data_IF_080853490772
#
_entry.id   IF_080853490772
#
_cell.length_a   1.000
_cell.length_b   1.000
_cell.length_c   1.000
_cell.angle_alpha   90.00
_cell.angle_beta   90.00
_cell.angle_gamma   90.00
#
_symmetry.space_group_name_H-M   'P 1'
#
loop_
_entity.id
_entity.type
_entity.pdbx_description
1 polymer ?
#
# COMPACT_ATOMS: atom_id res chain seq x y z
N UNK A 1 -2.70 25.40 -75.44
CA UNK A 1 -1.17 24.55 -74.99
C UNK A 1 -1.44 24.74 -73.23
N UNK A 2 -1.26 26.19 -72.83
CA UNK A 2 -1.63 27.03 -71.49
C UNK A 2 -2.51 25.94 -70.63
N UNK A 3 -3.01 25.45 -71.15
CA UNK A 3 -4.24 24.82 -70.17
C UNK A 3 -3.68 23.84 -69.33
N UNK A 4 -3.03 22.79 -70.28
CA UNK A 4 -2.86 21.21 -69.74
C UNK A 4 -1.81 21.45 -68.48
N UNK A 5 -0.79 22.50 -68.98
CA UNK A 5 0.41 22.55 -68.15
C UNK A 5 0.30 22.69 -66.85
N UNK A 6 -0.65 23.98 -66.90
CA UNK A 6 -1.51 24.07 -65.02
C UNK A 6 -2.10 22.89 -64.74
N UNK A 7 -2.77 22.22 -64.93
CA UNK A 7 -3.72 21.29 -64.65
C UNK A 7 -2.31 20.14 -64.33
N UNK A 8 -1.65 19.78 -65.09
CA UNK A 8 -0.43 19.04 -64.31
C UNK A 8 0.43 19.42 -63.44
N UNK A 9 0.80 20.69 -63.24
CA UNK A 9 1.32 21.18 -62.29
C UNK A 9 0.22 20.89 -60.81
N UNK A 10 -0.63 21.28 -61.30
CA UNK A 10 -1.54 21.12 -59.68
C UNK A 10 -1.89 19.35 -59.44
N UNK A 11 -1.99 18.81 -60.19
CA UNK A 11 -1.82 17.18 -59.87
C UNK A 11 -0.97 16.98 -59.14
N UNK A 12 0.36 17.64 -60.03
CA UNK A 12 1.98 17.13 -59.01
C UNK A 12 2.01 17.66 -57.74
N UNK A 13 1.36 18.97 -57.36
CA UNK A 13 1.56 19.56 -56.40
C UNK A 13 0.38 19.03 -55.41
N UNK A 14 -0.67 18.47 -55.70
CA UNK A 14 -1.66 17.79 -54.86
C UNK A 14 -0.79 16.26 -54.63
N UNK A 15 -0.32 15.57 -55.34
CA UNK A 15 0.15 14.29 -55.10
C UNK A 15 1.21 14.31 -54.40
N UNK A 16 2.64 15.23 -54.13
CA UNK A 16 3.49 15.74 -53.27
C UNK A 16 2.69 16.01 -52.21
N UNK A 17 1.56 16.93 -52.01
CA UNK A 17 1.09 17.73 -50.75
C UNK A 17 0.40 15.73 -50.24
N UNK A 18 -0.25 14.89 -50.97
CA UNK A 18 -0.70 13.65 -50.24
C UNK A 18 0.19 13.13 -49.54
N UNK A 19 1.59 13.02 -50.50
CA UNK A 19 3.08 12.47 -49.69
C UNK A 19 3.08 12.76 -48.80
N UNK A 20 3.54 14.25 -48.16
CA UNK A 20 3.81 14.74 -47.21
C UNK A 20 2.88 14.04 -46.29
N UNK A 21 1.44 14.36 -46.73
CA UNK A 21 0.64 13.62 -45.62
C UNK A 21 0.56 12.55 -45.05
N UNK A 22 1.15 11.71 -45.97
CA UNK A 22 1.46 10.05 -45.98
C UNK A 22 2.42 9.96 -44.73
N UNK A 23 3.49 10.48 -45.12
CA UNK A 23 4.82 10.55 -43.67
C UNK A 23 4.62 11.30 -42.69
N UNK A 24 3.49 11.33 -41.54
CA UNK A 24 2.97 11.45 -40.43
C UNK A 24 2.93 10.12 -39.79
N UNK A 25 3.75 9.74 -40.05
CA UNK A 25 3.94 8.23 -38.91
C UNK A 25 3.64 8.54 -37.65
N UNK A 26 2.56 8.24 -37.37
CA UNK A 26 2.16 8.84 -36.29
C UNK A 26 2.87 7.22 -34.97
N UNK A 27 4.06 7.83 -34.43
CA UNK A 27 4.74 7.19 -33.25
C UNK A 27 3.45 6.78 -32.25
N UNK A 28 3.55 5.52 -32.44
CA UNK A 28 2.63 4.72 -31.19
C UNK A 28 3.11 5.42 -29.73
N UNK A 29 1.88 6.44 -29.18
CA UNK A 29 2.30 6.99 -28.17
C UNK A 29 2.68 5.45 -27.31
N UNK A 30 4.14 5.66 -26.43
CA UNK A 30 4.50 4.78 -25.39
C UNK A 30 3.73 5.01 -23.94
N UNK A 31 2.90 3.88 -23.59
CA UNK A 31 2.09 4.33 -22.39
C UNK A 31 2.49 2.56 -21.62
N UNK A 32 2.14 3.57 -20.67
CA UNK A 32 1.87 2.22 -19.43
C UNK A 32 0.37 2.30 -18.75
N UNK A 33 -0.57 1.25 -18.65
CA UNK A 33 -1.49 1.96 -18.11
C UNK A 33 -1.53 2.09 -16.70
N UNK A 34 -2.98 2.19 -16.26
CA UNK A 34 -3.15 2.36 -14.91
C UNK A 34 -2.85 0.74 -14.45
N UNK A 35 -2.18 0.18 -13.59
CA UNK A 35 -1.99 -0.89 -12.44
C UNK A 35 -3.62 -1.34 -12.35
N UNK A 36 -3.71 -2.66 -12.14
CA UNK A 36 -5.36 -3.73 -11.50
C UNK A 36 -4.40 -4.31 -10.17
N UNK A 37 -5.27 -4.91 -9.58
CA UNK A 37 -4.96 -5.75 -8.09
C UNK A 37 -5.98 -6.16 -8.20
N UNK A 38 -5.98 -7.79 -7.49
CA UNK A 38 -7.03 -8.83 -7.69
C UNK A 38 -7.78 -8.29 -5.58
N UNK A 39 -6.87 -7.24 -4.76
CA UNK A 39 -6.99 -7.31 -3.66
C UNK A 39 -8.07 -5.51 -3.49
N UNK A 40 -8.47 -5.72 -2.20
CA UNK A 40 -9.11 -4.12 -2.04
C UNK A 40 -8.13 -3.81 -0.91
N UNK A 41 -7.47 -4.73 -0.86
CA UNK A 41 -6.55 -4.28 1.02
C UNK A 41 -5.28 -5.17 1.16
N UNK A 42 -4.12 -4.41 1.54
CA UNK A 42 -3.20 -5.39 2.11
C UNK A 42 -3.18 -6.07 3.55
N UNK A 43 -3.11 -6.94 4.41
CA UNK A 43 -2.99 -7.15 5.53
C UNK A 43 -2.03 -8.58 5.55
N UNK A 44 -0.81 -7.68 5.68
CA UNK A 44 0.38 -8.71 5.64
C UNK A 44 0.66 -8.91 6.88
N UNK A 45 1.44 -10.08 7.03
CA UNK A 45 2.33 -10.58 8.51
C UNK A 45 3.46 -11.45 7.83
N UNK A 46 3.77 -11.99 9.27
CA UNK A 46 4.47 -12.60 9.16
C UNK A 46 5.02 -13.90 8.27
N UNK A 47 3.52 -14.90 8.25
CA UNK A 47 3.17 -15.64 7.54
C UNK A 47 2.78 -15.30 6.21
N UNK A 48 2.36 -14.23 5.54
CA UNK A 48 1.42 -13.96 4.49
C UNK A 48 1.94 -12.38 4.14
N UNK A 49 2.85 -12.64 3.05
CA UNK A 49 3.02 -11.24 2.48
C UNK A 49 3.61 -11.39 1.44
N UNK A 50 2.63 -11.81 0.45
CA UNK A 50 2.53 -11.82 -0.96
C UNK A 50 1.49 -11.21 -1.87
N UNK A 51 1.41 -9.97 -2.72
CA UNK A 51 0.51 -10.07 -3.15
C UNK A 51 0.30 -9.37 -4.64
N UNK A 52 -0.36 -9.59 -6.08
CA UNK A 52 -0.30 -9.46 -6.79
C UNK A 52 -0.49 -8.07 -7.67
N UNK A 53 0.04 -7.41 -8.08
CA UNK A 53 -0.78 -6.31 -9.30
C UNK A 53 -0.01 -6.65 -10.63
N UNK A 54 -1.00 -6.72 -12.15
CA UNK A 54 -1.19 -6.57 -13.46
C UNK A 54 -1.61 -5.38 -13.89
N UNK A 55 -0.30 -4.78 -14.86
CA UNK A 55 -0.19 -3.80 -15.73
C UNK A 55 -0.21 -4.07 -17.08
N UNK A 56 -0.35 -3.36 -18.34
CA UNK A 56 -0.51 -3.02 -19.16
C UNK A 56 0.45 -2.24 -19.97
N UNK A 57 1.26 -2.57 -20.70
CA UNK A 57 2.18 -1.27 -21.58
C UNK A 57 2.28 -2.09 -23.14
N UNK A 58 2.24 -0.83 -24.12
CA UNK A 58 2.46 -0.94 -25.23
C UNK A 58 3.19 0.91 -26.27
N UNK A 59 3.84 0.26 -27.10
CA UNK A 59 3.85 -0.99 -27.79
C UNK A 59 5.12 -1.87 -26.93
N UNK A 60 4.76 -3.03 -27.04
CA UNK A 60 6.04 -4.06 -26.19
C UNK A 60 7.44 -3.51 -26.95
N UNK A 61 7.46 -3.61 -28.61
CA UNK A 61 8.62 -3.28 -28.94
C UNK A 61 9.63 -1.97 -28.44
N UNK A 62 8.54 -0.68 -28.01
CA UNK A 62 9.24 -0.01 -27.22
C UNK A 62 10.25 0.28 -26.43
N UNK A 63 9.79 -0.66 -25.94
CA UNK A 63 10.99 -0.83 -24.17
C UNK A 63 12.17 -1.67 -24.70
N UNK A 64 13.67 -1.10 -24.03
CA UNK A 64 14.77 -1.94 -24.58
C UNK A 64 14.79 -3.16 -24.02
N UNK A 65 15.73 -3.37 -24.43
CA UNK A 65 16.63 -5.09 -23.55
C UNK A 65 17.26 -4.38 -21.97
N UNK A 66 17.12 -2.77 -22.15
CA UNK A 66 17.95 -2.34 -20.53
C UNK A 66 16.46 -2.08 -19.98
N UNK A 67 15.66 -2.08 -20.35
CA UNK A 67 14.51 -1.62 -19.49
C UNK A 67 14.40 -2.28 -18.39
N UNK A 68 13.66 -1.70 -17.14
CA UNK A 68 12.99 -2.02 -15.72
C UNK A 68 12.43 -1.67 -15.46
N UNK A 69 10.95 -2.35 -15.31
CA UNK A 69 9.70 -1.75 -14.71
C UNK A 69 10.23 -2.14 -13.00
N UNK A 70 9.65 -0.76 -12.84
CA UNK A 70 9.64 -0.08 -11.09
C UNK A 70 7.98 -0.72 -10.65
N UNK A 71 7.72 -0.90 -9.83
CA UNK A 71 6.07 -1.36 -9.22
C UNK A 71 6.66 0.26 -8.06
N UNK A 72 6.37 0.75 -8.01
CA UNK A 72 6.01 2.26 -7.09
C UNK A 72 4.90 2.19 -5.58
N UNK A 73 4.59 2.34 -4.54
CA UNK A 73 3.92 2.42 -3.71
C UNK A 73 4.10 3.91 -3.16
N UNK A 74 3.01 4.35 -3.34
CA UNK A 74 3.13 5.92 -2.68
C UNK A 74 3.32 5.99 -0.74
N UNK A 75 3.09 6.85 -0.13
CA UNK A 75 3.13 7.10 1.08
C UNK A 75 1.49 6.91 1.40
N UNK A 76 1.33 6.65 2.95
CA UNK A 76 0.00 6.69 3.51
C UNK A 76 -1.14 7.08 2.75
N UNK A 77 -0.92 8.61 2.46
CA UNK A 77 -1.21 9.60 1.49
C UNK A 77 -1.90 9.92 0.61
N UNK A 78 -1.12 8.71 -0.25
CA UNK A 78 -1.55 8.16 -1.30
C UNK A 78 -0.78 9.33 -2.49
N UNK A 79 0.14 9.75 -1.78
CA UNK A 79 1.33 10.69 -2.17
C UNK A 79 2.68 10.08 -2.74
N UNK A 80 2.82 10.85 -4.25
CA UNK A 80 4.40 9.81 -4.70
C UNK A 80 5.51 11.28 -4.92
N UNK A 81 5.11 12.40 -4.12
CA UNK A 81 5.91 13.35 -4.02
C UNK A 81 7.63 13.65 -3.84
N UNK A 82 7.81 12.55 -2.66
CA UNK A 82 8.44 12.01 -1.78
C UNK A 82 9.53 10.68 -2.85
N UNK A 83 10.39 10.41 -1.92
CA UNK A 83 10.77 9.18 -2.64
C UNK A 83 9.98 7.81 -2.61
N UNK A 84 9.11 7.60 -3.54
CA UNK A 84 8.36 6.46 -3.60
C UNK A 84 9.38 5.16 -2.94
N UNK A 85 8.26 3.88 -2.45
CA UNK A 85 9.05 3.22 -2.25
C UNK A 85 8.38 2.02 -3.58
N UNK A 86 9.88 1.31 -3.48
CA UNK A 86 10.12 0.95 -4.90
C UNK A 86 9.56 -0.67 -4.18
N UNK A 87 8.39 -1.88 -4.11
CA UNK A 87 8.08 -2.44 -4.00
C UNK A 87 8.44 -3.63 -4.73
N UNK A 88 8.50 -3.64 -5.89
CA UNK A 88 9.21 -4.53 -7.22
C UNK A 88 9.91 -3.26 -8.05
N UNK A 89 11.16 -4.40 -8.64
CA UNK A 89 12.27 -3.84 -9.45
C UNK A 89 12.29 -5.20 -10.49
N UNK A 90 12.16 -5.15 -12.08
CA UNK A 90 12.43 -6.08 -12.59
C UNK A 90 14.01 -5.90 -12.98
N UNK A 91 14.57 -7.13 -13.40
CA UNK A 91 15.73 -7.12 -14.03
C UNK A 91 15.71 -6.79 -15.42
N UNK A 92 17.12 -6.46 -15.78
CA UNK A 92 16.84 -5.59 -16.95
C UNK A 92 16.70 -6.18 -18.45
N UNK A 93 15.63 -5.78 -18.93
CA UNK A 93 15.13 -6.65 -20.35
C UNK A 93 13.93 -7.73 -20.31
N UNK A 94 13.98 -8.49 -18.51
CA UNK A 94 13.16 -9.01 -18.54
C UNK A 94 11.63 -9.46 -18.61
N UNK A 95 11.03 -8.07 -18.49
CA UNK A 95 9.99 -8.09 -19.08
C UNK A 95 9.35 -7.42 -20.50
N UNK A 96 8.83 -8.07 -21.27
CA UNK A 96 8.75 -8.13 -22.64
C UNK A 96 7.68 -8.49 -23.35
N UNK A 97 6.29 -8.69 -22.29
CA UNK A 97 5.15 -8.78 -23.03
C UNK A 97 3.98 -8.76 -22.14
N UNK A 98 2.86 -8.07 -22.59
CA UNK A 98 1.91 -7.24 -22.10
C UNK A 98 0.84 -7.92 -22.21
N UNK A 99 -0.61 -8.23 -21.38
CA UNK A 99 -0.13 -7.97 -20.00
C UNK A 99 1.06 -8.53 -18.97
N UNK A 100 1.47 -7.74 -17.80
CA UNK A 100 2.04 -8.59 -16.86
C UNK A 100 2.10 -8.28 -15.51
N UNK A 101 2.07 -9.54 -14.77
CA UNK A 101 1.49 -9.37 -13.51
C UNK A 101 2.85 -9.86 -12.57
N UNK A 102 3.09 -9.19 -12.03
CA UNK A 102 3.89 -8.91 -10.92
C UNK A 102 3.85 -9.45 -9.04
N UNK A 103 4.00 -10.51 -8.88
CA UNK A 103 4.34 -10.44 -7.18
C UNK A 103 5.19 -9.51 -6.22
N UNK A 104 4.63 -9.30 -5.32
CA UNK A 104 5.47 -7.72 -4.73
C UNK A 104 5.41 -8.09 -2.86
N UNK A 105 5.95 -8.04 -2.20
CA UNK A 105 6.06 -7.97 -0.80
C UNK A 105 5.84 -6.34 -0.27
N UNK A 106 5.28 -5.72 1.00
CA UNK A 106 5.33 -4.84 1.37
C UNK A 106 6.49 -4.93 2.73
N UNK A 107 6.74 -3.95 3.03
CA UNK A 107 7.48 -3.58 4.73
C UNK A 107 6.81 -3.81 5.57
N UNK A 108 7.45 -4.77 6.33
CA UNK A 108 7.22 -4.61 8.07
C UNK A 108 6.87 -3.68 8.81
N UNK A 109 7.03 -2.79 8.19
CA UNK A 109 6.32 -0.80 8.63
C UNK A 109 5.41 -0.43 8.12
N UNK A 110 4.31 -1.16 7.32
CA UNK A 110 3.70 -0.33 6.54
C UNK A 110 2.25 -0.37 7.04
N UNK A 111 1.90 1.37 7.03
CA UNK A 111 0.33 1.39 8.01
C UNK A 111 -0.37 2.58 7.14
N UNK A 112 -1.23 2.37 7.22
CA UNK A 112 -2.17 3.62 6.51
C UNK A 112 -3.22 2.89 5.82
N UNK A 113 -3.70 4.06 5.43
CA UNK A 113 -5.57 3.83 4.47
C UNK A 113 -6.01 4.01 2.57
N UNK A 114 -4.54 5.04 2.73
CA UNK A 114 -4.39 5.60 1.32
C UNK A 114 -3.64 5.13 0.43
N UNK A 115 -2.56 4.32 0.61
CA UNK A 115 -1.89 3.63 -0.69
C UNK A 115 -2.42 3.17 -1.48
N UNK A 116 -1.19 3.65 -2.79
CA UNK A 116 -1.99 3.75 -4.16
C UNK A 116 -0.59 2.62 -4.60
N UNK A 117 -0.55 2.31 -5.78
CA UNK A 117 0.77 1.93 -6.80
C UNK A 117 0.58 2.85 -7.91
N UNK A 118 1.74 2.60 -8.92
CA UNK A 118 1.86 3.27 -9.80
C UNK A 118 3.00 2.43 -10.53
N UNK A 119 3.36 2.33 -12.11
CA UNK A 119 4.01 1.57 -12.76
C UNK A 119 5.10 2.22 -12.97
N UNK A 120 6.42 2.54 -13.43
CA UNK A 120 7.72 2.86 -13.88
C UNK A 120 8.64 2.13 -14.64
N UNK A 121 8.84 2.93 -15.77
CA UNK A 121 9.86 1.84 -16.81
C UNK A 121 11.13 3.15 -16.85
N UNK A 122 12.58 2.18 -16.77
CA UNK A 122 13.13 2.83 -17.24
C UNK A 122 13.79 3.68 -18.44
N UNK A 123 13.56 2.48 -19.81
CA UNK A 123 14.34 2.73 -20.50
C UNK A 123 12.83 2.36 -22.05
N UNK A 124 12.19 3.23 -22.71
CA UNK A 124 12.01 4.90 -22.21
C UNK A 124 11.61 4.63 -20.77
N UNK A 125 12.08 6.48 -20.12
CA UNK A 125 11.36 6.56 -18.81
C UNK A 125 9.78 6.74 -19.01
N UNK A 126 8.84 6.19 -18.27
CA UNK A 126 7.41 6.62 -18.75
C UNK A 126 7.11 5.81 -17.25
N UNK A 127 5.78 6.80 -17.08
CA UNK A 127 5.43 6.42 -15.56
C UNK A 127 3.22 6.37 -16.23
N UNK A 128 3.00 5.56 -15.61
CA UNK A 128 1.63 5.16 -15.36
C UNK A 128 0.80 6.00 -14.50
N UNK A 129 -0.10 6.08 -15.24
CA UNK A 129 -1.38 6.82 -13.70
C UNK A 129 -1.08 5.78 -12.57
N UNK A 130 -1.87 6.13 -12.01
CA UNK A 130 -1.73 6.04 -10.19
C UNK A 130 -3.25 4.80 -9.83
N UNK A 131 -3.24 4.01 -9.63
CA UNK A 131 -4.03 2.82 -8.89
C UNK A 131 -4.89 4.03 -8.17
N UNK A 132 -6.23 3.30 -7.99
CA UNK A 132 -7.15 3.59 -6.69
C UNK A 132 -6.12 3.32 -5.36
N UNK A 133 -6.78 4.17 -4.32
CA UNK A 133 -6.28 4.00 -3.51
C UNK A 133 -6.94 2.49 -2.58
N UNK A 134 -5.45 2.08 -1.52
CA UNK A 134 -6.09 1.35 -0.62
C UNK A 134 -5.32 1.23 0.39
N UNK A 135 -6.11 0.22 1.51
CA UNK A 135 -5.24 0.09 2.62
C UNK A 135 -4.47 -0.42 2.78
N UNK A 136 -2.97 -0.81 4.03
CA UNK A 136 -1.96 -1.41 3.49
C UNK A 136 -1.61 -1.42 5.15
N UNK A 137 -1.50 -2.57 5.87
CA UNK A 137 -0.93 -2.87 7.17
C UNK A 137 -0.28 -4.35 7.10
N UNK A 138 1.05 -4.40 7.95
CA UNK A 138 1.61 -4.76 8.26
C UNK A 138 1.59 -5.71 9.74
N UNK A 139 0.56 -6.26 10.04
CA UNK A 139 0.43 -6.92 11.35
C UNK A 139 2.08 -7.45 11.89
N UNK A 140 2.22 -6.81 13.19
CA UNK A 140 3.67 -7.44 13.60
C UNK A 140 2.97 -8.36 14.72
N UNK A 141 1.85 -8.48 15.19
CA UNK A 141 2.08 -9.24 16.43
C UNK A 141 0.46 -10.06 16.30
N UNK A 142 0.09 -11.01 16.83
CA UNK A 142 -1.08 -11.56 16.32
C UNK A 142 -1.86 -11.40 17.97
N UNK A 143 -3.05 -11.44 18.41
CA UNK A 143 -3.90 -11.27 19.30
C UNK A 143 -3.56 -12.35 20.53
N UNK A 144 -3.84 -12.44 21.75
CA UNK A 144 -3.60 -11.26 22.36
C UNK A 144 -1.89 -10.21 22.12
N UNK A 145 -2.08 -9.55 22.31
CA UNK A 145 -0.80 -8.30 22.37
C UNK A 145 -0.27 -8.07 24.04
N UNK A 146 0.58 -8.01 24.53
CA UNK A 146 1.23 -8.06 25.71
C UNK A 146 0.52 -6.70 26.46
N UNK A 147 -0.10 -6.62 27.38
CA UNK A 147 0.03 -5.00 28.47
C UNK A 147 0.58 -6.35 29.62
N UNK A 148 1.19 -5.00 30.80
CA UNK A 148 1.63 -5.96 32.03
C UNK A 148 2.40 -6.99 32.14
N UNK A 149 3.32 -7.26 31.11
CA UNK A 149 4.14 -8.26 30.89
C UNK A 149 3.62 -9.42 30.90
N UNK A 150 2.42 -9.34 29.98
CA UNK A 150 1.49 -10.94 30.55
C UNK A 150 0.60 -10.92 31.82
N UNK A 151 1.20 -10.67 32.72
CA UNK A 151 1.02 -10.89 33.87
C UNK A 151 -0.90 -10.36 34.11
N UNK A 152 -1.52 -11.24 34.65
CA UNK A 152 -3.10 -10.77 34.53
C UNK A 152 -3.61 -10.50 35.70
N UNK A 153 -2.74 -10.10 36.66
CA UNK A 153 -3.33 -9.29 37.95
C UNK A 153 -2.15 -8.45 38.14
N UNK A 154 -3.23 -6.99 38.61
CA UNK A 154 -2.44 -5.92 39.29
C UNK A 154 -3.48 -5.46 40.48
N UNK A 155 -2.47 -4.86 41.23
CA UNK A 155 -2.74 -4.42 42.63
C UNK A 155 -2.44 -3.13 42.97
N UNK A 156 -3.47 -2.00 43.50
CA UNK A 156 -3.31 -0.53 44.17
C UNK A 156 -3.92 -0.64 45.59
N UNK A 157 -3.52 0.30 46.06
CA UNK A 157 -3.69 0.76 47.61
C UNK A 157 -5.13 1.25 47.65
N UNK A 158 -6.31 1.52 48.31
CA UNK A 158 -7.58 1.95 48.53
C UNK A 158 -7.22 3.71 48.19
N UNK A 159 -7.76 4.47 47.23
CA UNK A 159 -7.52 5.99 47.10
C UNK A 159 -6.15 5.71 46.34
N UNK A 160 -5.58 4.60 45.48
CA UNK A 160 -4.89 5.15 44.51
C UNK A 160 -4.96 4.38 42.92
N UNK A 161 -4.29 4.00 42.24
CA UNK A 161 -4.41 3.85 41.23
C UNK A 161 -2.84 2.82 40.70
N UNK A 162 -3.39 2.15 39.60
CA UNK A 162 -2.45 1.34 38.93
C UNK A 162 -2.27 1.89 37.48
N UNK A 163 -1.28 1.96 36.85
CA UNK A 163 -1.35 2.47 35.05
C UNK A 163 -1.28 1.03 34.21
N UNK A 164 -1.93 0.81 33.63
CA UNK A 164 -1.75 -0.40 32.35
C UNK A 164 -1.19 0.49 31.28
N UNK A 165 0.09 -0.29 30.41
CA UNK A 165 0.68 0.49 29.27
C UNK A 165 0.72 -1.26 28.62
N UNK A 166 0.85 -0.71 27.29
CA UNK A 166 1.02 -1.64 26.37
C UNK A 166 2.74 -1.62 25.91
N UNK A 167 3.10 -3.11 26.22
CA UNK A 167 4.55 -3.37 25.98
C UNK A 167 5.24 -3.03 24.95
N UNK A 168 6.40 -2.63 25.00
CA UNK A 168 7.21 -2.47 24.13
C UNK A 168 8.38 -2.14 24.55
N UNK A 169 9.20 -3.34 23.72
CA UNK A 169 9.06 -4.57 23.16
C UNK A 169 7.62 -5.11 23.37
N UNK A 170 7.15 -6.16 22.90
CA UNK A 170 6.30 -7.24 23.71
C UNK A 170 6.44 -8.03 24.68
N UNK A 171 5.81 -8.62 24.59
CA UNK A 171 6.34 -9.87 25.48
C UNK A 171 5.97 -11.53 25.25
N UNK A 172 6.46 -12.18 25.00
CA UNK A 172 6.09 -13.89 24.06
C UNK A 172 7.16 -13.78 22.99
N UNK A 173 5.73 -13.95 22.28
CA UNK A 173 6.30 -14.21 20.98
C UNK A 173 5.52 -12.87 19.99
N UNK A 174 5.05 -12.54 19.88
CA UNK A 174 4.19 -11.28 19.43
C UNK A 174 5.17 -10.11 20.06
N UNK A 175 5.18 -9.12 19.34
CA UNK A 175 5.74 -7.77 18.85
C UNK A 175 4.70 -6.62 19.14
N UNK A 176 5.04 -5.50 19.93
CA UNK A 176 4.70 -4.25 20.17
C UNK A 176 4.03 -3.79 18.98
N UNK A 177 2.02 -3.37 19.32
CA UNK A 177 1.53 -2.55 17.75
C UNK A 177 2.15 -1.19 18.20
N UNK A 178 2.83 -0.81 19.06
CA UNK A 178 3.70 0.52 19.29
C UNK A 178 4.88 1.10 18.63
N UNK A 179 5.27 0.13 17.96
CA UNK A 179 5.97 0.17 16.46
C UNK A 179 5.53 0.43 15.13
N UNK A 180 4.07 0.77 15.48
CA UNK A 180 3.16 1.67 13.94
C UNK A 180 2.59 2.67 15.23
N UNK A 181 3.80 3.93 14.82
CA UNK A 181 3.30 5.38 15.64
C UNK A 181 1.56 5.74 14.77
N UNK A 182 0.87 5.73 13.52
CA UNK A 182 -0.08 5.54 13.70
C UNK A 182 -1.61 5.15 13.96
N UNK A 183 -1.08 4.05 14.46
CA UNK A 183 -2.05 3.05 15.29
C UNK A 183 -2.43 3.41 16.23
N UNK A 184 -4.23 3.51 16.52
CA UNK A 184 -4.56 4.41 17.83
C UNK A 184 -5.29 3.31 18.95
N UNK A 185 -5.12 3.49 19.74
CA UNK A 185 -5.67 2.54 21.32
C UNK A 185 -7.14 2.77 21.60
N UNK A 186 -7.86 1.89 22.10
CA UNK A 186 -8.96 1.56 23.28
C UNK A 186 -8.89 0.89 23.83
N UNK A 187 -9.20 1.68 25.60
CA UNK A 187 -9.06 0.82 26.74
C UNK A 187 -10.59 -0.02 27.16
N UNK A 188 -10.74 -1.01 27.41
CA UNK A 188 -12.16 -1.41 27.69
C UNK A 188 -12.39 -2.01 29.22
N UNK A 189 -13.29 -2.05 29.67
CA UNK A 189 -13.41 -2.74 31.25
C UNK A 189 -14.48 -3.58 31.23
N UNK A 190 -14.01 -5.21 31.13
CA UNK A 190 -15.07 -6.36 31.05
C UNK A 190 -16.40 -5.76 31.89
N UNK A 191 -17.64 -5.58 31.79
CA UNK A 191 -18.96 -5.46 32.67
C UNK A 191 -19.39 -7.36 32.61
N UNK A 192 -19.05 -7.93 31.33
CA UNK A 192 -19.22 -9.47 31.64
C UNK A 192 -18.87 -9.84 30.97
N UNK A 193 -18.66 -11.94 30.43
CA UNK A 193 -17.93 -12.36 29.66
C UNK A 193 -18.09 -12.15 28.16
N UNK A 194 -18.66 -11.86 27.95
CA UNK A 194 -19.56 -11.25 25.99
C UNK A 194 -19.05 -9.64 26.72
N UNK A 195 -19.33 -8.88 27.26
CA UNK A 195 -19.42 -7.33 27.43
C UNK A 195 -18.13 -6.72 27.78
N UNK A 196 -18.40 -5.15 27.26
CA UNK A 196 -17.26 -4.17 27.96
C UNK A 196 -17.39 -3.20 27.74
N UNK A 197 -17.12 -1.92 28.47
CA UNK A 197 -17.58 -1.08 28.32
C UNK A 197 -15.76 -0.11 27.59
N UNK A 198 -16.19 1.10 26.84
CA UNK A 198 -14.90 1.89 26.61
C UNK A 198 -14.84 2.58 27.76
N UNK A 199 -13.65 2.42 28.06
CA UNK A 199 -13.23 3.60 29.42
C UNK A 199 -12.05 4.92 28.83
N UNK A 200 -11.30 4.58 27.87
CA UNK A 200 -10.13 5.93 27.57
C UNK A 200 -9.64 5.21 26.15
N UNK A 201 -8.80 6.26 25.48
CA UNK A 201 -7.88 6.21 24.62
C UNK A 201 -6.57 6.45 24.78
N UNK A 202 -5.71 5.66 24.15
CA UNK A 202 -4.48 5.99 24.53
C UNK A 202 -3.13 4.85 24.69
N UNK A 203 -1.82 4.88 24.87
CA UNK A 203 -1.21 3.79 25.00
C UNK A 203 -1.19 3.51 26.42
N UNK A 204 -1.92 4.16 27.33
CA UNK A 204 -1.64 3.62 28.78
C UNK A 204 -3.15 3.97 29.02
N UNK A 205 -3.87 3.40 30.11
CA UNK A 205 -4.60 3.54 31.13
C UNK A 205 -4.31 3.20 32.68
N UNK A 206 -5.00 4.82 33.61
CA UNK A 206 -4.66 4.82 34.75
C UNK A 206 -6.07 3.89 35.45
N UNK A 207 -6.00 2.81 36.30
CA UNK A 207 -7.24 2.52 36.73
C UNK A 207 -7.36 2.91 37.99
N UNK A 208 -8.50 3.05 38.69
CA UNK A 208 -8.19 3.49 39.92
C UNK A 208 -10.14 2.43 40.51
N UNK A 209 -10.81 1.98 39.70
CA UNK A 209 -11.60 0.98 40.26
C UNK A 209 -11.51 -0.76 39.65
N UNK A 210 -11.66 -1.32 40.67
CA UNK A 210 -11.57 -2.71 40.66
C UNK A 210 -12.13 -3.29 39.41
N UNK A 211 -11.51 -4.28 38.88
CA UNK A 211 -12.12 -4.80 36.84
C UNK A 211 -10.87 -5.50 35.84
N UNK A 212 -11.62 -6.49 35.50
CA UNK A 212 -10.90 -6.74 34.60
C UNK A 212 -10.78 -5.96 33.24
N UNK A 213 -9.88 -5.40 32.82
CA UNK A 213 -9.39 -4.60 31.66
C UNK A 213 -8.66 -4.62 30.17
N UNK A 214 -8.69 -4.53 29.25
CA UNK A 214 -7.63 -4.95 28.08
C UNK A 214 -8.03 -3.46 27.17
N UNK A 215 -7.01 -3.83 26.23
CA UNK A 215 -6.90 -3.03 25.10
C UNK A 215 -6.72 -3.34 23.85
N UNK A 216 -7.31 -2.64 22.70
CA UNK A 216 -7.77 -2.90 21.21
C UNK A 216 -6.59 -1.87 20.73
N UNK A 217 -6.38 -1.98 19.65
CA UNK A 217 -5.95 -1.41 18.56
C UNK A 217 -6.45 -2.31 16.79
N UNK A 218 -6.29 -0.85 16.29
CA UNK A 218 -6.94 -0.77 14.96
C UNK A 218 -6.06 -0.91 13.83
N UNK A 219 -5.67 -1.98 13.06
CA UNK A 219 -5.43 -2.23 11.81
C UNK A 219 -6.06 -1.85 10.28
N UNK A 220 -6.83 -0.73 10.74
CA UNK A 220 -8.36 -0.73 9.66
C UNK A 220 -9.34 -2.15 9.12
N UNK A 221 -9.28 -1.96 8.49
CA UNK A 221 -9.92 -3.25 7.89
C UNK A 221 -9.09 -4.84 7.82
N UNK A 222 -7.86 -4.70 8.01
CA UNK A 222 -6.95 -5.74 8.85
C UNK A 222 -7.28 -6.81 9.99
N UNK A 223 -8.30 -6.45 10.49
CA UNK A 223 -8.01 -6.61 11.90
C UNK A 223 -9.12 -6.73 12.49
N UNK A 224 -9.92 -8.19 12.55
CA UNK A 224 -10.86 -8.32 13.26
C UNK A 224 -10.69 -8.33 15.10
N UNK A 225 -9.47 -8.93 15.05
CA UNK A 225 -8.74 -9.04 16.74
C UNK A 225 -7.94 -8.73 17.08
N UNK A 226 -7.17 -7.30 17.13
CA UNK A 226 -6.54 -6.61 17.78
C UNK A 226 -6.30 -6.17 18.79
N UNK A 227 -6.38 -7.15 20.06
CA UNK A 227 -6.58 -7.14 21.55
C UNK A 227 -5.47 -7.46 22.73
N UNK A 228 -4.98 -7.03 23.60
CA UNK A 228 -4.09 -7.39 24.73
C UNK A 228 -4.99 -8.48 25.58
N UNK A 229 -3.58 -9.23 26.20
CA UNK A 229 -4.42 -9.59 27.69
C UNK A 229 -5.18 -8.97 28.30
N UNK A 230 -5.62 -9.76 29.16
CA UNK A 230 -6.70 -9.44 30.50
C UNK A 230 -5.74 -8.77 31.61
N UNK A 231 -6.41 -8.06 32.12
CA UNK A 231 -5.33 -7.10 33.66
C UNK A 231 -6.70 -7.18 34.69
N UNK A 232 -6.80 -7.94 35.68
CA UNK A 232 -7.51 -7.85 36.67
C UNK A 232 -6.88 -7.14 37.91
#
# INVERSE_FOLDING_TARGET
DHTNMKSKRIKNILFIAFLLLAVVQGSAQITIEKPTFPFTQICANASFNNFEVTFKFSPESSFTATNQFIIEMSDASGSFSGTPLAVYTSAAGAVTTSPKMISFSVPTTIAGEKFKLRVRSTSPAVTSPESNAFAAYYKLQDSPFSINNFVSTATYCVGGSYVLTIDNPGTGLNDSPLKHPTLTYKWFKETSPTTSDFVSAGPTLAVNTPGTYYVETNYGTCTSYSYSNRVT
#
